data_IF_100221206021
#
_entry.id   IF_100221206021
#
_cell.length_a   1.000
_cell.length_b   1.000
_cell.length_c   1.000
_cell.angle_alpha   90.00
_cell.angle_beta   90.00
_cell.angle_gamma   90.00
#
_symmetry.space_group_name_H-M   'P 1'
#
loop_
_entity.id
_entity.type
_entity.pdbx_description
1 polymer ?
#
# COMPACT_ATOMS: atom_id res chain seq x y z
N UNK A 1 24.90 -22.89 2.57
CA UNK A 1 24.56 -21.91 3.26
C UNK A 1 25.23 -19.97 3.07
N UNK A 2 23.96 -19.57 3.37
CA UNK A 2 24.46 -18.75 2.96
C UNK A 2 24.47 -17.66 3.83
N UNK A 3 25.30 -16.95 3.62
CA UNK A 3 25.48 -16.16 4.74
C UNK A 3 24.07 -15.27 5.40
N UNK A 4 23.71 -15.65 6.61
CA UNK A 4 22.80 -15.01 6.85
C UNK A 4 23.26 -13.74 7.79
N UNK A 5 22.59 -12.70 7.43
CA UNK A 5 23.10 -11.64 8.17
C UNK A 5 20.89 -10.83 8.75
N UNK A 6 21.65 -10.64 9.80
CA UNK A 6 20.19 -10.11 10.39
C UNK A 6 20.65 -8.11 10.70
N UNK A 7 21.21 -8.17 9.48
CA UNK A 7 21.38 -6.90 9.15
C UNK A 7 20.63 -5.87 8.20
N UNK A 8 20.25 -4.93 8.63
CA UNK A 8 20.13 -3.49 7.93
C UNK A 8 21.28 -3.05 7.07
N UNK A 9 21.50 -2.79 5.89
CA UNK A 9 22.29 -2.45 5.23
C UNK A 9 21.69 -0.50 4.02
N UNK A 10 22.11 0.40 4.25
CA UNK A 10 21.90 1.70 4.06
C UNK A 10 22.65 1.95 3.06
N UNK A 11 22.15 2.33 1.62
CA UNK A 11 23.16 3.02 1.06
C UNK A 11 21.98 4.28 0.15
N UNK A 12 22.27 5.02 1.12
CA UNK A 12 21.07 6.49 1.17
C UNK A 12 21.56 7.66 0.72
N UNK A 13 22.98 6.93 0.01
CA UNK A 13 24.13 8.26 -0.17
C UNK A 13 24.22 8.68 -1.76
N UNK A 14 23.65 9.48 -2.33
CA UNK A 14 24.42 10.19 -3.56
C UNK A 14 25.27 9.55 -4.31
N UNK A 15 24.94 9.52 -5.64
CA UNK A 15 25.99 9.02 -6.61
C UNK A 15 25.92 7.44 -6.81
N UNK A 16 25.43 6.64 -6.49
CA UNK A 16 25.78 5.48 -6.85
C UNK A 16 25.93 5.25 -8.33
N UNK A 17 26.97 4.78 -8.46
CA UNK A 17 27.32 4.63 -10.06
C UNK A 17 26.95 3.40 -10.68
N UNK A 18 27.31 2.36 -9.87
CA UNK A 18 27.19 1.14 -9.96
C UNK A 18 27.42 0.57 -8.81
N UNK A 19 26.65 -0.68 -9.44
CA UNK A 19 26.32 -2.23 -8.17
C UNK A 19 26.64 -2.65 -8.96
N UNK A 20 28.23 -3.67 -8.79
CA UNK A 20 28.79 -4.68 -9.37
C UNK A 20 27.98 -6.41 -9.68
N UNK A 21 27.60 -6.67 -10.45
CA UNK A 21 26.20 -7.87 -10.66
C UNK A 21 27.60 -9.08 -9.70
N UNK A 22 27.00 -9.58 -8.70
CA UNK A 22 27.18 -10.55 -7.88
C UNK A 22 27.86 -10.21 -6.58
N UNK A 23 27.70 -8.81 -6.41
CA UNK A 23 28.29 -8.25 -5.13
C UNK A 23 27.20 -8.65 -3.70
N UNK A 24 26.42 -8.80 -4.33
CA UNK A 24 25.33 -9.41 -3.56
C UNK A 24 24.55 -10.76 -3.38
N UNK A 25 25.28 -11.30 -4.24
CA UNK A 25 25.02 -12.88 -4.57
C UNK A 25 25.30 -13.79 -3.39
N UNK A 26 24.43 -14.70 -2.87
CA UNK A 26 24.46 -15.77 -1.87
C UNK A 26 24.63 -14.70 -0.15
N UNK A 27 24.13 -13.88 -0.41
CA UNK A 27 24.07 -12.56 0.71
C UNK A 27 22.24 -12.89 0.81
N UNK A 28 22.18 -12.74 2.73
CA UNK A 28 20.76 -12.43 2.98
C UNK A 28 20.66 -11.87 4.12
N UNK A 29 20.24 -10.84 4.16
CA UNK A 29 20.05 -9.32 4.52
C UNK A 29 18.85 -9.15 4.98
N UNK A 30 18.52 -8.55 6.16
CA UNK A 30 16.93 -8.44 6.71
C UNK A 30 16.70 -7.55 5.80
N UNK A 31 17.57 -5.80 5.52
CA UNK A 31 16.91 -5.06 4.95
C UNK A 31 18.12 -4.20 4.37
N UNK A 32 17.65 -4.08 2.81
CA UNK A 32 17.88 -3.04 2.53
C UNK A 32 17.95 -1.55 1.84
N UNK A 33 17.94 -0.79 2.06
CA UNK A 33 17.36 0.49 1.65
C UNK A 33 18.39 0.89 0.88
N UNK A 34 17.75 1.09 -0.45
CA UNK A 34 18.15 2.05 -1.37
C UNK A 34 17.51 3.10 -1.69
N UNK A 35 18.38 4.41 -1.14
CA UNK A 35 17.56 5.55 -1.94
C UNK A 35 18.57 6.22 -1.54
N UNK A 36 19.02 6.07 -3.40
CA UNK A 36 19.77 7.30 -3.90
C UNK A 36 19.64 7.69 -4.93
N UNK A 37 19.89 8.91 -5.23
CA UNK A 37 20.00 9.96 -6.19
C UNK A 37 20.85 9.12 -7.37
N UNK A 38 19.86 8.39 -8.00
CA UNK A 38 20.81 7.73 -9.33
C UNK A 38 20.70 9.04 -10.58
N UNK A 39 21.93 9.02 -10.93
CA UNK A 39 22.15 10.20 -12.15
C UNK A 39 21.10 10.25 -13.54
N UNK A 40 20.49 8.82 -14.00
CA UNK A 40 19.77 8.25 -14.67
C UNK A 40 18.96 7.50 -14.46
N UNK A 41 18.02 7.11 -15.79
CA UNK A 41 17.74 5.79 -15.97
C UNK A 41 18.38 4.66 -15.85
N UNK A 42 19.17 4.67 -17.11
CA UNK A 42 20.44 3.45 -17.18
C UNK A 42 21.23 3.51 -15.75
N UNK A 43 21.81 4.26 -14.97
CA UNK A 43 22.64 3.67 -14.14
C UNK A 43 21.51 3.17 -13.16
N UNK A 44 20.41 3.80 -12.64
CA UNK A 44 19.28 2.73 -12.17
C UNK A 44 18.53 1.20 -12.31
N UNK A 45 18.95 1.50 -13.62
CA UNK A 45 18.33 -0.12 -14.13
C UNK A 45 19.89 -0.96 -13.68
N UNK A 46 20.68 -0.40 -14.21
CA UNK A 46 22.04 -1.33 -13.99
C UNK A 46 22.63 -1.89 -12.35
N UNK A 47 22.21 -0.58 -11.74
CA UNK A 47 22.53 -1.27 -10.66
C UNK A 47 21.46 -1.95 -9.50
N UNK A 48 20.06 -1.87 -10.12
CA UNK A 48 19.29 -3.02 -9.96
C UNK A 48 19.59 -3.97 -10.08
N UNK A 49 20.13 -4.64 -11.33
CA UNK A 49 20.38 -5.82 -12.05
C UNK A 49 21.47 -6.39 -11.31
N UNK A 50 22.45 -5.23 -10.32
CA UNK A 50 23.64 -5.63 -9.75
C UNK A 50 23.53 -6.68 -8.15
N UNK A 51 22.21 -6.61 -8.33
CA UNK A 51 21.33 -7.36 -6.88
C UNK A 51 21.33 -8.59 -7.24
N UNK A 52 21.07 -8.73 -8.41
CA UNK A 52 20.98 -10.59 -8.19
C UNK A 52 21.61 -11.35 -7.55
N UNK A 53 20.46 -12.02 -6.81
CA UNK A 53 21.26 -13.50 -6.27
C UNK A 53 20.82 -13.07 -4.46
N UNK A 54 20.69 -11.71 -4.08
CA UNK A 54 20.17 -11.33 -3.05
C UNK A 54 19.20 -11.78 -2.28
N UNK A 55 18.92 -12.04 -1.05
CA UNK A 55 17.98 -12.65 -0.45
C UNK A 55 18.02 -11.28 0.58
N UNK A 56 16.21 -10.97 0.82
CA UNK A 56 16.46 -10.01 1.65
C UNK A 56 15.24 -10.27 2.30
N UNK A 57 14.60 -10.16 3.57
CA UNK A 57 13.49 -9.85 3.86
C UNK A 57 12.49 -8.51 3.71
N UNK A 58 13.36 -7.25 3.56
CA UNK A 58 12.49 -6.09 3.19
C UNK A 58 13.76 -5.15 2.16
N UNK A 59 13.38 -4.73 1.33
CA UNK A 59 13.58 -3.95 0.13
C UNK A 59 13.10 -2.60 0.11
N UNK A 60 13.78 -1.44 0.25
CA UNK A 60 13.37 -0.36 -0.22
C UNK A 60 14.27 0.64 -1.06
N UNK A 61 13.27 0.80 -1.77
CA UNK A 61 13.87 1.26 -3.98
C UNK A 61 13.44 2.57 -3.51
N UNK A 62 14.16 3.93 -3.65
CA UNK A 62 13.48 5.33 -4.31
C UNK A 62 14.23 6.17 -4.07
N UNK A 63 13.76 7.24 -4.16
CA UNK A 63 14.33 8.76 -3.89
C UNK A 63 14.75 9.23 -2.26
N UNK A 64 15.44 9.80 -2.45
CA UNK A 64 15.71 10.43 -0.82
C UNK A 64 14.90 11.96 -0.66
N UNK A 65 14.05 11.39 0.17
CA UNK A 65 13.38 12.68 1.01
C UNK A 65 13.25 14.04 0.04
N UNK A 66 14.43 14.35 0.67
CA UNK A 66 14.56 16.20 0.46
C UNK A 66 14.55 16.96 -0.99
N UNK A 67 14.09 15.90 -1.91
CA UNK A 67 14.42 17.01 -3.05
C UNK A 67 13.26 16.92 -3.75
N UNK A 68 12.04 16.77 -3.23
CA UNK A 68 10.80 16.64 -3.78
C UNK A 68 10.76 15.91 -5.31
N UNK A 69 12.00 15.65 -5.66
CA UNK A 69 11.65 15.29 -7.17
C UNK A 69 11.54 13.43 -7.24
N UNK A 70 10.64 13.52 -7.74
CA UNK A 70 9.69 12.04 -8.53
C UNK A 70 10.68 11.52 -9.58
N UNK A 71 10.88 10.06 -9.15
CA UNK A 71 11.66 9.57 -10.42
C UNK A 71 10.86 8.91 -11.43
N UNK A 72 11.48 8.82 -12.79
CA UNK A 72 10.28 8.82 -13.72
C UNK A 72 10.41 7.50 -14.05
N UNK A 73 9.33 6.65 -13.75
CA UNK A 73 9.09 5.02 -13.98
C UNK A 73 9.46 4.99 -15.69
N UNK A 74 9.99 3.90 -16.40
CA UNK A 74 10.57 3.76 -17.54
C UNK A 74 10.10 2.15 -17.49
N UNK A 75 9.47 2.05 -18.69
CA UNK A 75 9.91 0.55 -18.47
C UNK A 75 10.92 -0.67 -18.52
N UNK A 76 10.94 -1.86 -18.09
CA UNK A 76 11.87 -2.71 -17.02
C UNK A 76 12.68 -1.80 -16.43
N UNK A 77 12.23 -0.85 -15.96
CA UNK A 77 13.34 -0.10 -14.65
C UNK A 77 13.82 -1.60 -13.78
N UNK A 78 12.74 -1.54 -13.08
CA UNK A 78 13.19 -2.96 -12.31
C UNK A 78 13.03 -4.39 -12.44
N UNK A 79 13.24 -4.63 -13.77
CA UNK A 79 13.37 -5.96 -14.28
C UNK A 79 14.90 -6.80 -13.17
N UNK A 80 16.25 -6.00 -12.83
CA UNK A 80 16.85 -6.54 -12.41
C UNK A 80 16.34 -6.95 -10.91
N UNK A 81 15.27 -6.88 -10.49
CA UNK A 81 15.14 -7.31 -9.29
C UNK A 81 14.08 -8.93 -9.47
N UNK A 82 14.42 -9.25 -10.64
CA UNK A 82 13.47 -10.27 -10.63
C UNK A 82 14.60 -11.55 -10.44
N UNK A 83 15.78 -11.15 -10.13
CA UNK A 83 16.68 -12.51 -9.22
C UNK A 83 16.96 -12.60 -7.78
N UNK A 84 16.20 -11.36 -7.21
CA UNK A 84 16.09 -11.05 -6.09
C UNK A 84 15.05 -11.86 -5.35
N UNK A 85 15.04 -12.50 -4.26
CA UNK A 85 14.43 -12.96 -3.26
C UNK A 85 13.63 -11.99 -2.18
N UNK A 86 12.44 -11.79 -1.84
CA UNK A 86 12.16 -10.73 -0.69
C UNK A 86 10.58 -11.14 -0.58
N UNK A 87 10.54 -10.33 0.72
CA UNK A 87 9.20 -10.45 1.43
C UNK A 87 7.98 -9.19 1.26
N UNK A 88 8.83 -8.09 1.71
CA UNK A 88 8.44 -7.30 1.61
C UNK A 88 9.43 -6.09 0.65
N UNK A 89 8.46 -5.51 -0.26
CA UNK A 89 8.73 -4.70 -1.50
C UNK A 89 8.32 -2.77 -0.84
N UNK A 90 9.38 -1.86 -0.45
CA UNK A 90 9.07 -0.57 -0.50
C UNK A 90 9.38 0.06 -1.34
N UNK A 91 8.40 1.32 -2.43
CA UNK A 91 8.87 1.98 -3.55
C UNK A 91 8.39 3.52 -3.09
N UNK A 92 9.35 4.06 -3.14
CA UNK A 92 9.13 5.46 -2.38
C UNK A 92 9.67 6.70 -3.62
N UNK A 93 8.54 7.69 -4.07
CA UNK A 93 8.82 8.72 -4.92
C UNK A 93 8.98 8.49 -6.51
N UNK A 94 7.97 8.12 -6.91
CA UNK A 94 7.89 7.58 -7.84
C UNK A 94 6.97 8.17 -9.20
N UNK A 95 6.82 8.26 -10.34
CA UNK A 95 5.57 8.56 -11.52
C UNK A 95 5.67 8.12 -12.55
N UNK A 96 4.93 7.96 -13.09
CA UNK A 96 4.75 7.49 -14.78
C UNK A 96 4.24 6.40 -14.68
N UNK A 97 3.82 5.63 -14.03
CA UNK A 97 3.38 4.27 -14.20
C UNK A 97 1.98 3.94 -15.33
N UNK A 98 1.62 4.97 -15.71
CA UNK A 98 0.46 4.63 -16.54
C UNK A 98 0.99 3.53 -17.42
N UNK A 99 1.69 3.57 -18.27
CA UNK A 99 1.87 2.20 -19.33
C UNK A 99 2.79 0.93 -19.16
N UNK A 100 3.52 0.99 -18.08
CA UNK A 100 4.55 0.16 -17.41
C UNK A 100 4.30 -0.62 -16.41
N UNK A 101 3.22 -1.30 -15.63
CA UNK A 101 2.63 -1.51 -14.30
C UNK A 101 3.16 -3.17 -14.78
N UNK A 102 2.95 -3.73 -16.15
CA UNK A 102 3.28 -5.35 -16.64
C UNK A 102 4.95 -4.92 -16.13
N UNK A 103 5.54 -4.15 -16.36
CA UNK A 103 6.93 -4.65 -16.24
C UNK A 103 7.08 -4.38 -14.65
N UNK A 104 6.55 -3.47 -13.79
CA UNK A 104 6.54 -2.81 -12.65
C UNK A 104 6.71 -3.97 -11.66
N UNK A 105 5.20 -4.92 -11.83
CA UNK A 105 5.24 -6.38 -11.02
C UNK A 105 5.39 -7.90 -11.38
N UNK A 106 5.92 -7.76 -12.93
CA UNK A 106 6.41 -8.93 -13.22
C UNK A 106 6.95 -9.66 -12.60
N UNK A 107 8.52 -9.12 -11.93
CA UNK A 107 9.64 -9.72 -11.41
C UNK A 107 9.63 -9.60 -9.44
N UNK A 108 8.51 -9.49 -9.21
CA UNK A 108 8.12 -9.44 -7.98
C UNK A 108 7.55 -10.46 -7.31
N UNK A 109 6.61 -12.00 -7.96
CA UNK A 109 5.75 -12.68 -7.81
C UNK A 109 5.44 -13.13 -6.53
N UNK A 110 6.54 -13.14 -5.78
CA UNK A 110 6.34 -13.26 -4.38
C UNK A 110 6.21 -12.95 -2.91
N UNK A 111 6.41 -11.58 -3.17
CA UNK A 111 5.99 -10.59 -2.44
C UNK A 111 4.79 -10.41 -1.55
N UNK A 112 4.81 -10.89 -0.30
CA UNK A 112 4.04 -10.73 0.60
C UNK A 112 3.03 -9.37 0.79
N UNK A 113 4.07 -8.52 0.85
CA UNK A 113 3.67 -7.03 1.49
C UNK A 113 4.27 -6.09 0.36
N UNK A 114 3.69 -5.21 -0.12
CA UNK A 114 4.03 -3.97 -1.27
C UNK A 114 4.02 -2.55 -0.12
N UNK A 115 4.40 -1.76 -0.40
CA UNK A 115 4.08 -0.52 0.71
C UNK A 115 4.46 0.31 -0.58
N UNK A 116 3.84 1.65 -1.41
CA UNK A 116 4.05 2.38 -1.94
C UNK A 116 3.81 3.80 -0.86
N UNK A 117 5.06 4.61 -1.42
CA UNK A 117 4.82 5.75 -0.60
C UNK A 117 5.37 6.89 -1.79
N UNK A 118 4.71 8.44 -1.46
CA UNK A 118 5.00 9.17 -2.51
C UNK A 118 4.76 8.83 -3.66
N UNK A 119 3.90 8.30 -4.58
CA UNK A 119 3.47 7.62 -5.81
C UNK A 119 2.57 8.45 -6.49
N UNK A 120 2.90 8.59 -7.73
CA UNK A 120 1.84 9.09 -8.85
C UNK A 120 1.77 7.93 -9.57
N UNK A 121 0.33 7.54 -9.38
CA UNK A 121 -0.11 6.22 -10.08
C UNK A 121 -1.79 6.67 -10.99
N UNK A 122 -1.32 6.34 -12.28
CA UNK A 122 -2.14 6.70 -13.44
C UNK A 122 -2.68 5.39 -13.23
N UNK A 123 -2.61 3.97 -13.63
CA UNK A 123 -3.43 3.34 -13.77
C UNK A 123 -2.59 1.94 -13.30
N UNK A 124 -2.95 0.76 -12.73
CA UNK A 124 -2.49 -0.77 -12.81
C UNK A 124 -3.03 -1.14 -13.59
N UNK A 125 -2.37 -2.43 -14.48
CA UNK A 125 -3.28 -3.25 -15.02
C UNK A 125 -3.20 -4.37 -14.40
N UNK A 126 -4.38 -5.29 -14.89
CA UNK A 126 -4.13 -6.62 -14.46
C UNK A 126 -3.08 -7.35 -14.33
N UNK A 127 -2.58 -7.88 -13.16
CA UNK A 127 -1.51 -8.43 -13.25
C UNK A 127 -1.53 -10.02 -12.18
N UNK A 128 -1.75 -10.98 -13.09
CA UNK A 128 -1.68 -12.30 -11.74
C UNK A 128 -0.83 -12.01 -10.86
N UNK A 129 0.08 -11.75 -10.85
CA UNK A 129 1.31 -12.13 -9.73
C UNK A 129 1.14 -11.29 -8.55
N UNK A 130 -0.16 -10.25 -8.52
CA UNK A 130 -0.97 -9.98 -7.38
C UNK A 130 -1.62 -10.79 -6.50
N UNK A 131 -1.68 -11.95 -6.83
CA UNK A 131 -2.47 -12.99 -6.08
C UNK A 131 -1.95 -13.05 -4.89
N UNK A 132 -0.94 -13.23 -4.73
CA UNK A 132 0.18 -13.51 -3.29
C UNK A 132 0.40 -12.85 -2.76
N UNK A 133 -0.24 -11.11 -2.89
CA UNK A 133 0.06 -10.26 -1.71
C UNK A 133 -1.00 -10.02 -0.79
N UNK A 134 -0.55 -10.20 0.48
CA UNK A 134 -0.94 -9.96 1.92
C UNK A 134 -1.54 -8.66 2.14
N UNK A 135 -0.42 -8.25 2.13
CA UNK A 135 -0.12 -6.17 2.73
C UNK A 135 0.04 -5.67 1.65
N UNK A 136 -0.97 -4.30 1.42
CA UNK A 136 -1.09 -3.38 0.08
C UNK A 136 -1.10 -2.33 1.34
N UNK A 137 0.21 -1.13 1.14
CA UNK A 137 0.01 -0.24 1.98
C UNK A 137 0.20 1.28 0.45
N UNK A 138 -0.55 2.00 0.56
CA UNK A 138 -0.30 3.12 -0.20
C UNK A 138 -0.45 4.42 0.49
N UNK A 139 0.34 5.39 0.38
CA UNK A 139 0.78 6.53 1.52
C UNK A 139 1.35 7.41 0.63
N UNK A 140 0.52 8.67 0.51
CA UNK A 140 0.23 9.93 -0.17
C UNK A 140 0.58 9.31 -1.36
N UNK A 141 -0.41 8.80 -2.30
CA UNK A 141 -0.79 8.53 -3.59
C UNK A 141 -1.02 9.50 -4.15
N UNK A 142 -1.20 9.52 -5.45
CA UNK A 142 -2.06 10.41 -6.27
C UNK A 142 -2.59 9.63 -7.50
N UNK A 143 -3.62 9.64 -7.38
CA UNK A 143 -4.58 8.53 -8.32
C UNK A 143 -4.92 9.64 -9.35
N UNK A 144 -4.99 9.13 -10.53
CA UNK A 144 -5.38 10.31 -11.78
C UNK A 144 -7.06 9.61 -11.74
N UNK A 145 -7.47 8.78 -11.38
CA UNK A 145 -8.57 8.40 -11.52
C UNK A 145 -9.13 6.96 -10.17
N UNK A 146 -10.07 7.31 -9.41
CA UNK A 146 -10.75 6.19 -8.73
C UNK A 146 -11.16 5.16 -8.86
N UNK A 147 -11.01 4.29 -8.87
CA UNK A 147 -9.69 3.78 -7.98
C UNK A 147 -8.45 3.26 -9.15
N UNK A 148 -7.63 3.93 -9.21
CA UNK A 148 -5.95 2.85 -10.00
C UNK A 148 -5.60 2.29 -9.59
N UNK A 149 -5.85 1.90 -8.38
CA UNK A 149 -5.25 0.21 -7.77
C UNK A 149 -6.86 -0.84 -7.88
N UNK A 150 -6.66 -1.53 -8.94
CA UNK A 150 -7.67 -2.50 -8.95
C UNK A 150 -7.28 -3.53 -7.79
N UNK A 151 -7.92 -3.50 -6.98
CA UNK A 151 -8.37 -4.18 -5.71
C UNK A 151 -8.38 -5.79 -5.88
N UNK A 152 -9.33 -5.96 -6.97
CA UNK A 152 -9.35 -6.95 -7.59
C UNK A 152 -8.17 -8.31 -7.78
N UNK A 153 -7.39 -7.41 -7.71
CA UNK A 153 -5.83 -8.28 -8.14
C UNK A 153 -5.47 -8.81 -7.21
N UNK A 154 -5.59 -8.83 -5.85
CA UNK A 154 -5.09 -8.67 -4.66
C UNK A 154 -6.15 -9.75 -3.83
N UNK A 155 -6.41 -10.70 -4.25
CA UNK A 155 -6.77 -12.18 -3.51
C UNK A 155 -6.71 -12.62 -2.61
N UNK A 156 -5.58 -12.86 -1.98
CA UNK A 156 -5.16 -13.11 -1.13
C UNK A 156 -5.08 -11.49 0.59
N UNK A 157 -5.15 -10.58 -0.30
CA UNK A 157 -4.96 -9.36 1.11
C UNK A 157 -5.73 -9.50 1.97
N UNK A 158 -5.12 -8.88 2.93
CA UNK A 158 -5.74 -9.28 4.48
C UNK A 158 -5.53 -7.66 5.24
N UNK A 159 -4.27 -7.17 4.76
CA UNK A 159 -4.22 -5.68 5.05
C UNK A 159 -4.25 -4.78 3.87
N UNK A 160 -4.93 -3.93 4.17
CA UNK A 160 -5.04 -2.72 2.65
C UNK A 160 -5.17 -1.26 3.61
N UNK A 161 -3.97 -0.54 3.29
CA UNK A 161 -4.00 1.02 3.92
C UNK A 161 -3.68 2.19 2.60
N UNK A 162 -4.60 2.66 2.54
CA UNK A 162 -4.13 3.90 1.83
C UNK A 162 -5.16 5.00 2.52
N UNK A 163 -3.46 5.76 2.68
CA UNK A 163 -3.84 7.09 3.51
C UNK A 163 -3.39 8.47 2.84
N UNK A 164 -3.48 9.54 3.35
CA UNK A 164 -3.14 10.21 2.62
C UNK A 164 -3.32 11.06 1.51
N UNK A 165 -3.85 10.67 1.13
CA UNK A 165 -4.17 10.32 -0.64
C UNK A 165 -5.11 11.50 -1.09
N UNK A 166 -4.48 12.94 -1.04
CA UNK A 166 -5.56 13.59 -1.09
C UNK A 166 -6.59 13.54 -2.41
N UNK A 167 -5.71 12.78 -3.32
CA UNK A 167 -6.62 12.90 -4.83
C UNK A 167 -7.74 11.72 -4.87
N UNK A 168 -7.85 10.98 -3.49
CA UNK A 168 -8.92 10.00 -3.32
C UNK A 168 -10.26 10.07 -3.06
N UNK A 169 -11.02 9.82 -4.07
CA UNK A 169 -11.97 11.10 -3.94
C UNK A 169 -13.62 9.45 -3.35
N UNK A 170 -13.29 9.36 -4.01
CA UNK A 170 -14.70 7.93 -4.07
C UNK A 170 -13.70 6.87 -4.04
N UNK A 171 -14.18 5.58 -3.85
CA UNK A 171 -13.68 4.11 -3.50
C UNK A 171 -15.14 3.46 -4.27
N UNK A 172 -15.21 3.15 -5.80
CA UNK A 172 -16.05 2.81 -5.71
C UNK A 172 -15.30 1.49 -6.74
N UNK A 173 -14.69 0.78 -6.33
CA UNK A 173 -14.40 -0.78 -5.71
C UNK A 173 -15.34 -1.01 -4.68
N UNK A 174 -15.94 -2.00 -5.12
CA UNK A 174 -16.83 -3.21 -3.74
C UNK A 174 -15.70 -3.88 -3.61
N UNK A 175 -15.47 -4.02 -2.01
CA UNK A 175 -14.68 -5.09 -1.93
C UNK A 175 -15.03 -6.53 -1.77
N UNK A 176 -15.47 -7.08 -2.95
CA UNK A 176 -16.29 -8.00 -3.37
C UNK A 176 -15.56 -9.48 -3.27
N UNK A 177 -14.32 -8.97 -3.85
CA UNK A 177 -13.23 -10.17 -3.93
C UNK A 177 -12.51 -10.21 -2.91
N UNK A 178 -12.72 -9.56 -1.98
CA UNK A 178 -11.47 -9.56 -0.64
C UNK A 178 -12.06 -10.20 0.61
N UNK A 179 -12.76 -11.14 0.39
CA UNK A 179 -13.23 -11.81 1.77
C UNK A 179 -12.16 -12.13 2.67
N UNK A 180 -10.84 -12.12 2.82
CA UNK A 180 -10.26 -12.36 3.52
C UNK A 180 -9.54 -11.43 4.17
N UNK A 181 -10.08 -9.77 3.84
CA UNK A 181 -9.25 -8.80 4.51
C UNK A 181 -10.14 -8.29 5.74
N UNK A 182 -8.55 -8.45 6.77
CA UNK A 182 -8.89 -8.06 8.42
C UNK A 182 -8.85 -7.13 8.93
N UNK A 183 -7.76 -6.03 7.98
CA UNK A 183 -7.52 -4.72 8.40
C UNK A 183 -7.81 -3.96 7.31
N UNK A 184 -8.47 -2.53 7.28
CA UNK A 184 -8.72 -2.14 6.29
C UNK A 184 -8.41 -0.33 7.17
N UNK A 185 -7.47 0.40 6.91
CA UNK A 185 -7.38 2.17 6.99
C UNK A 185 -7.09 2.44 5.72
N UNK A 186 -7.97 3.88 5.59
CA UNK A 186 -8.19 4.41 4.79
C UNK A 186 -8.36 5.87 5.12
N UNK A 187 -7.75 6.04 6.41
CA UNK A 187 -7.24 7.10 6.95
C UNK A 187 -7.00 8.51 6.09
N UNK A 188 -7.14 10.08 6.83
CA UNK A 188 -6.71 10.65 6.01
C UNK A 188 -6.73 10.99 4.23
N UNK A 189 -8.24 10.52 3.62
CA UNK A 189 -8.07 10.65 2.46
C UNK A 189 -9.10 11.90 2.26
N UNK A 190 -10.21 11.80 0.88
CA UNK A 190 -10.98 12.60 0.99
C UNK A 190 -12.42 11.94 -0.16
N UNK A 191 -12.44 10.49 0.87
CA UNK A 191 -13.64 9.96 0.89
C UNK A 191 -15.02 10.40 1.15
N UNK A 192 -16.43 10.09 0.42
CA UNK A 192 -17.48 10.36 0.21
C UNK A 192 -18.63 9.47 0.48
N UNK A 193 -18.09 8.10 1.61
CA UNK A 193 -19.21 7.15 1.44
C UNK A 193 -20.67 7.90 2.56
N UNK A 194 -21.67 7.39 1.93
CA UNK A 194 -22.45 7.91 2.16
C UNK A 194 -23.24 6.53 2.78
N UNK A 195 -24.17 6.44 4.10
CA UNK A 195 -24.81 5.24 4.57
C UNK A 195 -23.55 4.38 4.33
N UNK A 196 -22.55 4.70 5.68
CA UNK A 196 -21.49 3.73 6.15
C UNK A 196 -22.03 3.43 6.69
N UNK A 197 -21.27 2.16 7.93
CA UNK A 197 -20.58 1.42 6.45
C UNK A 197 -20.92 -0.20 6.42
N UNK A 198 -21.79 -0.67 6.76
CA UNK A 198 -22.27 -1.79 6.42
C UNK A 198 -22.34 -1.92 4.59
N UNK A 199 -23.17 -1.16 3.73
CA UNK A 199 -22.81 -1.24 2.25
C UNK A 199 -21.66 -1.44 2.00
N UNK A 200 -20.65 -0.61 2.69
CA UNK A 200 -19.38 -0.65 1.81
C UNK A 200 -18.47 -1.93 1.85
N UNK A 201 -18.66 -2.83 3.04
CA UNK A 201 -18.25 -3.87 3.36
C UNK A 201 -18.76 -4.86 3.68
N UNK A 202 -19.68 -4.94 3.10
CA UNK A 202 -20.43 -6.01 3.57
C UNK A 202 -20.08 -7.63 2.64
N UNK A 203 -18.95 -7.12 1.82
CA UNK A 203 -17.90 -9.08 1.96
C UNK A 203 -17.09 -9.39 2.23
N UNK A 204 -17.07 -8.87 3.62
CA UNK A 204 -15.50 -8.56 4.26
C UNK A 204 -15.84 -9.38 5.56
N UNK A 205 -16.01 -10.50 5.63
CA UNK A 205 -16.93 -11.32 6.90
C UNK A 205 -15.85 -10.94 7.50
N UNK A 206 -14.43 -10.80 7.37
CA UNK A 206 -13.45 -10.93 8.35
C UNK A 206 -12.71 -10.07 9.25
N UNK A 207 -13.58 -8.34 8.53
CA UNK A 207 -12.73 -7.34 9.14
C UNK A 207 -13.08 -6.76 10.39
N UNK A 208 -11.61 -6.62 11.13
CA UNK A 208 -11.33 -7.08 12.33
C UNK A 208 -10.88 -5.38 12.93
N UNK A 209 -10.13 -4.44 12.12
CA UNK A 209 -9.60 -3.19 11.77
C UNK A 209 -9.97 -2.34 10.94
N UNK A 210 -11.25 -1.07 11.42
CA UNK A 210 -11.43 -0.07 9.96
C UNK A 210 -11.41 1.13 10.55
N UNK A 211 -10.49 1.81 10.11
CA UNK A 211 -9.84 3.37 10.19
C UNK A 211 -10.64 4.05 9.22
N UNK A 212 -11.93 4.87 9.24
CA UNK A 212 -12.07 5.75 8.33
C UNK A 212 -11.64 6.91 8.62
N UNK A 213 -11.09 7.82 9.73
CA UNK A 213 -11.02 8.76 9.81
C UNK A 213 -10.40 9.63 9.11
N UNK A 214 -10.88 11.27 9.69
CA UNK A 214 -10.08 12.16 8.97
C UNK A 214 -10.39 12.36 7.29
N UNK A 215 -11.79 11.69 7.40
CA UNK A 215 -12.48 12.06 5.93
C UNK A 215 -13.83 12.64 6.35
N UNK A 216 -13.88 13.88 6.21
CA UNK A 216 -14.45 14.65 6.69
C UNK A 216 -16.06 14.69 5.86
N UNK A 217 -15.90 13.70 4.79
CA UNK A 217 -17.32 14.05 4.27
C UNK A 217 -17.82 12.37 3.89
N UNK A 218 -17.27 11.52 4.62
CA UNK A 218 -18.21 10.25 5.22
C UNK A 218 -19.20 10.25 5.87
N UNK A 219 -20.70 9.89 5.93
CA UNK A 219 -21.38 9.82 6.80
C UNK A 219 -21.43 8.56 7.29
N UNK A 220 -21.87 8.73 8.60
CA UNK A 220 -22.14 7.54 9.12
C UNK A 220 -23.82 7.36 9.79
N UNK A 221 -24.22 6.49 8.72
CA UNK A 221 -25.85 6.48 8.86
C UNK A 221 -26.43 5.16 9.03
N UNK A 222 -25.22 4.26 8.67
CA UNK A 222 -26.55 3.15 8.52
C UNK A 222 -25.56 2.13 9.78
N UNK A 223 -26.25 1.00 9.77
CA UNK A 223 -25.78 -0.16 10.95
C UNK A 223 -24.94 -0.31 10.31
N UNK A 224 -23.71 -1.43 11.06
CA UNK A 224 -22.51 -2.02 11.14
C UNK A 224 -23.21 -3.95 10.99
N UNK A 225 -23.88 -4.07 10.73
CA UNK A 225 -24.63 -5.60 10.82
C UNK A 225 -23.29 -6.33 9.98
N UNK A 226 -22.69 -6.14 9.08
CA UNK A 226 -21.94 -6.77 7.68
C UNK A 226 -20.62 -6.73 8.42
N UNK A 227 -20.17 -5.87 9.34
CA UNK A 227 -18.80 -6.05 9.86
C UNK A 227 -18.78 -6.24 11.88
N UNK A 228 -19.82 -7.45 12.06
CA UNK A 228 -20.27 -7.16 13.71
C UNK A 228 -19.34 -8.17 14.17
N UNK A 229 -17.84 -8.19 13.73
CA UNK A 229 -16.61 -8.41 14.11
C UNK A 229 -15.63 -7.42 14.54
N UNK A 230 -15.92 -6.71 13.99
CA UNK A 230 -14.72 -5.50 14.20
C UNK A 230 -14.74 -5.64 15.72
N UNK A 231 -13.50 -5.36 16.03
CA UNK A 231 -12.78 -5.01 17.47
C UNK A 231 -12.15 -3.44 17.00
N UNK A 232 -11.96 -2.97 15.88
CA UNK A 232 -11.34 -1.56 16.13
C UNK A 232 -11.96 -0.54 15.24
N UNK A 233 -12.55 0.36 15.54
CA UNK A 233 -13.30 1.47 14.90
C UNK A 233 -12.77 2.64 15.07
N UNK A 234 -11.82 3.42 14.03
CA UNK A 234 -11.83 4.91 14.37
C UNK A 234 -12.65 6.06 13.30
N UNK A 235 -13.38 6.39 13.75
CA UNK A 235 -14.73 7.32 12.92
C UNK A 235 -14.12 8.92 13.30
N UNK A 236 -12.74 9.27 13.84
CA UNK A 236 -12.95 10.48 13.83
C UNK A 236 -12.66 11.62 13.13
N UNK A 237 -13.53 12.69 12.85
CA UNK A 237 -13.56 13.78 11.67
C UNK A 237 -14.27 12.83 10.97
N UNK A 238 -15.45 12.75 10.81
CA UNK A 238 -16.34 11.95 10.30
C UNK A 238 -17.45 12.55 10.02
N UNK A 239 -18.62 12.48 9.63
CA UNK A 239 -20.01 13.11 10.17
C UNK A 239 -20.96 11.84 11.27
N UNK A 240 -21.45 11.98 12.11
CA UNK A 240 -23.07 10.99 12.56
C UNK A 240 -23.56 12.06 12.38
N UNK A 241 -24.56 11.18 12.20
CA UNK A 241 -26.08 11.16 12.13
C UNK A 241 -27.18 11.70 13.12
N UNK A 242 -27.33 12.88 13.54
CA UNK A 242 -27.89 13.10 14.88
C UNK A 242 -27.76 12.49 16.14
N UNK A 243 -28.26 12.74 17.18
CA UNK A 243 -27.86 12.51 18.77
C UNK A 243 -28.16 11.18 18.61
N UNK A 244 -29.19 10.63 18.12
CA UNK A 244 -29.52 9.12 17.88
C UNK A 244 -28.55 8.64 17.30
N UNK A 245 -27.35 8.45 17.07
CA UNK A 245 -27.02 8.01 15.93
C UNK A 245 -26.14 6.56 16.84
N UNK A 246 -25.98 7.17 17.87
CA UNK A 246 -25.16 6.45 18.97
C UNK A 246 -25.23 4.53 19.04
N UNK A 247 -26.90 4.42 19.04
CA UNK A 247 -27.44 2.91 18.86
C UNK A 247 -27.09 1.89 17.70
N UNK A 248 -26.34 2.99 16.60
CA UNK A 248 -25.49 2.19 15.06
C UNK A 248 -24.33 0.97 16.06
N UNK A 249 -24.13 1.33 17.19
CA UNK A 249 -22.89 1.32 17.30
C UNK A 249 -23.20 -0.15 18.88
N UNK A 250 -24.13 -0.37 18.31
CA UNK A 250 -24.75 -1.71 19.46
C UNK A 250 -24.76 -3.10 19.10
N UNK A 251 -24.15 -3.05 17.60
CA UNK A 251 -24.67 -4.32 16.61
C UNK A 251 -22.92 -4.80 16.53
N UNK A 252 -21.93 -3.49 17.49
CA UNK A 252 -20.47 -4.39 17.41
C UNK A 252 -19.83 -4.56 18.33
N UNK A 253 -20.77 -6.14 19.03
CA UNK A 253 -20.44 -6.56 20.48
C UNK A 253 -18.94 -6.58 20.97
N UNK A 254 -18.12 -7.26 19.74
CA UNK A 254 -16.85 -7.11 20.28
C UNK A 254 -15.89 -6.17 19.97
N UNK A 255 -16.23 -4.72 19.78
CA UNK A 255 -15.64 -3.95 19.56
C UNK A 255 -15.21 -3.66 20.86
N UNK A 256 -13.36 -3.76 20.96
CA UNK A 256 -13.00 -3.06 21.67
C UNK A 256 -12.60 -1.45 22.15
N UNK A 257 -12.45 -0.69 20.86
CA UNK A 257 -11.94 0.27 20.72
C UNK A 257 -12.80 0.97 19.80
N UNK A 258 -13.54 2.05 20.24
CA UNK A 258 -14.16 3.47 19.36
C UNK A 258 -13.89 4.79 19.74
N UNK A 259 -13.15 4.92 18.44
CA UNK A 259 -13.17 6.55 18.48
C UNK A 259 -13.95 7.47 17.45
N UNK A 260 -14.74 8.26 18.30
CA UNK A 260 -15.77 9.35 17.58
C UNK A 260 -15.38 10.83 17.98
N UNK A 261 -14.01 11.11 18.28
CA UNK A 261 -13.69 11.95 18.45
C UNK A 261 -13.61 13.28 17.30
N UNK A 262 -14.45 13.99 17.61
CA UNK A 262 -14.23 15.34 16.59
C UNK A 262 -15.60 15.28 15.40
N UNK A 263 -16.13 14.33 15.76
CA UNK A 263 -16.81 13.70 14.36
C UNK A 263 -18.13 15.14 14.51
N UNK A 264 -18.86 15.70 12.92
CA UNK A 264 -19.86 16.45 13.42
C UNK A 264 -21.30 15.53 13.39
N UNK A 265 -22.40 16.57 13.11
CA UNK A 265 -23.85 16.11 13.50
C UNK A 265 -24.55 16.50 12.24
#
# INVERSE_FOLDING_TARGET
EXNRLNLTLVLSLNNIKYIQPGSFAKIHLGELVLRSSFENFNVMHTSLQGLTGLQVTRLIVGEFSNSQRLVDFQSGLLSGLCQVQMQEFVLICFRGFENNTDTLFNCIGNVSSIRLVDLQLEEVSEVPMFSQVKQLECKKCKFKEVPAVKLSLFKELRVLRITKSKHLNSFQQKFESLSNLEVIDLSENRLTFTGCCSPQFRKCPNLKYLNLSFNSDISVTGDFTNVKDLLYLDLQHTKLFGPGSYPVFLSLQKLIYLDISYTRT
#
